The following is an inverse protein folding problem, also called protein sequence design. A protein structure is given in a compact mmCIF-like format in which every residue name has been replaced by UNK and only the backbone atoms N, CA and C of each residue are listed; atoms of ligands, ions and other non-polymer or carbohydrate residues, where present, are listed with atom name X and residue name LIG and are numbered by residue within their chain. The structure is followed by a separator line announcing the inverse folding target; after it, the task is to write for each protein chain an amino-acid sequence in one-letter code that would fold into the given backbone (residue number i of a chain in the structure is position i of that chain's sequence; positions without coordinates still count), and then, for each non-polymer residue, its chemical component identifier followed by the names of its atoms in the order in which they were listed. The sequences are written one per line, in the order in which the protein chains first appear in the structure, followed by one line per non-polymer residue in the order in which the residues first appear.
data_IF_794896941883
#
_entry.id   IF_794896941883
#
_cell.length_a   1.000
_cell.length_b   1.000
_cell.length_c   1.000
_cell.angle_alpha   90.00
_cell.angle_beta   90.00
_cell.angle_gamma   90.00
#
_symmetry.space_group_name_H-M   'P 1'
#
loop_
_entity.id
_entity.type
_entity.pdbx_description
1 polymer ?
#
# COMPACT_ATOMS: atom_id res chain seq x y z
N UNK A 1 -14.31 7.17 0.96
CA UNK A 1 -15.08 5.77 0.47
C UNK A 1 -15.98 6.42 -0.62
N UNK A 2 -16.73 7.54 -0.63
CA UNK A 2 -17.84 8.23 -1.57
C UNK A 2 -17.60 8.27 -3.12
N UNK A 3 -16.33 8.60 -3.45
CA UNK A 3 -15.66 8.89 -4.93
C UNK A 3 -15.06 6.97 -5.28
N UNK A 4 -14.97 6.37 -4.14
CA UNK A 4 -14.67 5.01 -4.13
C UNK A 4 -16.00 4.56 -5.24
N UNK A 5 -17.43 4.67 -3.94
CA UNK A 5 -18.34 4.30 -4.55
C UNK A 5 -18.91 4.42 -6.02
N UNK A 6 -18.59 5.77 -6.75
CA UNK A 6 -18.66 5.64 -7.57
C UNK A 6 -17.93 4.92 -8.84
N UNK A 7 -16.43 4.55 -8.55
CA UNK A 7 -16.06 3.44 -9.38
C UNK A 7 -16.71 2.32 -9.76
N UNK A 8 -16.89 1.88 -7.98
CA UNK A 8 -17.72 0.43 -8.08
C UNK A 8 -19.13 0.30 -8.99
N UNK A 9 -19.51 1.28 -8.70
CA UNK A 9 -20.66 1.72 -9.86
C UNK A 9 -20.99 1.74 -11.01
N UNK A 10 -19.57 2.09 -11.56
CA UNK A 10 -19.31 1.94 -12.89
C UNK A 10 -18.84 0.62 -13.52
N UNK A 11 -18.12 0.00 -12.71
CA UNK A 11 -17.60 -1.51 -12.70
C UNK A 11 -18.56 -2.40 -12.57
N UNK A 12 -20.10 -2.08 -12.57
CA UNK A 12 -21.30 -2.72 -11.82
C UNK A 12 -22.47 -2.44 -12.71
N UNK A 13 -22.10 -1.31 -13.50
CA UNK A 13 -22.90 -0.95 -14.71
C UNK A 13 -24.29 0.24 -14.08
N UNK A 14 -24.16 0.20 -12.56
CA UNK A 14 -25.10 1.27 -12.47
C UNK A 14 -24.93 2.51 -12.15
N UNK A 15 -25.70 3.53 -12.81
CA UNK A 15 -26.11 4.68 -13.31
C UNK A 15 -26.67 5.41 -12.31
N UNK A 16 -26.86 6.99 -12.77
CA UNK A 16 -27.99 7.62 -11.81
C UNK A 16 -29.02 7.22 -11.48
N UNK A 17 -29.40 6.68 -12.72
CA UNK A 17 -31.09 5.93 -12.87
C UNK A 17 -31.44 4.83 -12.65
N UNK A 18 -30.52 4.38 -12.35
CA UNK A 18 -30.22 2.51 -11.40
C UNK A 18 -29.96 2.61 -10.12
N UNK A 19 -29.14 3.88 -9.67
CA UNK A 19 -28.77 4.24 -8.07
C UNK A 19 -29.13 3.55 -7.00
N UNK A 20 -30.27 2.85 -6.98
CA UNK A 20 -31.47 1.70 -5.97
C UNK A 20 -31.07 0.11 -5.77
N UNK A 21 -30.28 -0.08 -7.15
CA UNK A 21 -29.02 -1.18 -7.48
C UNK A 21 -28.14 -1.38 -6.65
N UNK A 22 -27.63 -0.03 -6.19
CA UNK A 22 -26.22 -0.01 -5.73
C UNK A 22 -26.75 -0.47 -3.56
N UNK A 23 -25.79 -1.59 -3.30
CA UNK A 23 -26.01 -2.14 -2.19
C UNK A 23 -26.06 -0.86 -0.88
N UNK A 24 -26.89 -0.90 0.46
CA UNK A 24 -26.52 -0.52 1.49
C UNK A 24 -25.54 -0.85 2.51
N UNK A 25 -25.20 -0.05 3.49
CA UNK A 25 -23.52 -0.13 4.06
C UNK A 25 -24.24 0.08 5.86
N UNK A 26 -23.75 -1.01 6.43
CA UNK A 26 -24.39 -0.97 8.12
C UNK A 26 -23.22 -0.12 8.47
N UNK A 27 -22.32 0.40 8.06
CA UNK A 27 -21.04 1.14 9.12
C UNK A 27 -21.09 2.26 9.83
N UNK A 28 -21.90 2.86 9.21
CA UNK A 28 -21.92 4.66 10.07
C UNK A 28 -23.42 4.14 10.19
N UNK A 29 -23.87 3.50 10.83
CA UNK A 29 -25.32 2.62 11.33
C UNK A 29 -26.33 3.66 10.76
N UNK A 30 -27.39 3.14 11.06
CA UNK A 30 -28.70 3.07 10.15
C UNK A 30 -29.61 3.82 9.23
N UNK A 31 -29.08 5.28 9.58
CA UNK A 31 -29.46 6.43 9.29
C UNK A 31 -28.75 7.13 7.93
N UNK A 32 -27.20 6.18 7.65
CA UNK A 32 -26.53 6.50 6.72
C UNK A 32 -26.12 5.12 5.70
N UNK A 33 -27.67 4.12 5.93
CA UNK A 33 -27.10 2.80 5.28
C UNK A 33 -27.57 3.34 3.63
N UNK A 34 -28.06 3.73 3.19
CA UNK A 34 -28.16 4.42 1.91
C UNK A 34 -27.25 5.34 1.21
N UNK A 35 -26.17 5.74 2.15
CA UNK A 35 -25.11 6.55 1.52
C UNK A 35 -24.72 7.11 0.03
N UNK A 36 -24.10 6.04 -0.24
CA UNK A 36 -23.30 5.37 -1.39
C UNK A 36 -24.39 5.55 -2.45
N UNK A 37 -25.60 5.07 -2.33
CA UNK A 37 -26.57 5.13 -3.45
C UNK A 37 -26.90 6.53 -3.65
N UNK A 38 -27.35 7.47 -2.29
CA UNK A 38 -27.62 8.58 -2.45
C UNK A 38 -26.84 9.37 -3.29
N UNK A 39 -25.70 9.45 -3.10
CA UNK A 39 -24.32 10.07 -3.84
C UNK A 39 -24.66 9.76 -5.40
N UNK A 40 -24.65 8.12 -5.81
CA UNK A 40 -24.77 8.01 -7.08
C UNK A 40 -26.11 7.90 -7.76
N UNK A 41 -27.30 8.30 -6.71
CA UNK A 41 -28.95 8.70 -7.66
C UNK A 41 -28.28 10.22 -7.77
N UNK A 42 -27.47 10.99 -6.84
CA UNK A 42 -27.41 12.55 -6.84
C UNK A 42 -26.09 13.13 -7.91
N UNK A 43 -25.62 11.65 -8.54
CA UNK A 43 -24.50 12.41 -9.89
C UNK A 43 -24.11 11.41 -10.66
N UNK A 44 -24.42 10.61 -10.14
CA UNK A 44 -24.01 9.35 -11.53
C UNK A 44 -22.77 8.66 -11.03
N UNK A 45 -22.37 7.57 -11.74
CA UNK A 45 -20.87 6.99 -11.38
C UNK A 45 -19.96 7.65 -11.93
N UNK A 46 -18.46 6.86 -11.68
CA UNK A 46 -17.70 8.32 -12.13
C UNK A 46 -17.72 8.49 -13.83
N UNK A 47 -17.61 7.15 -14.81
CA UNK A 47 -17.81 7.32 -16.17
C UNK A 47 -18.50 8.60 -16.38
N UNK A 48 -19.82 8.54 -15.71
CA UNK A 48 -20.90 9.68 -16.06
C UNK A 48 -20.33 10.72 -15.53
N UNK A 49 -20.10 10.91 -14.49
CA UNK A 49 -19.36 12.51 -14.25
C UNK A 49 -18.04 12.78 -15.39
N UNK A 50 -17.38 12.04 -15.89
CA UNK A 50 -16.33 12.24 -16.67
C UNK A 50 -16.95 12.74 -17.89
N UNK A 51 -18.05 12.02 -18.63
CA UNK A 51 -18.30 11.81 -19.73
C UNK A 51 -18.89 13.25 -19.58
N UNK A 52 -19.68 13.90 -18.51
CA UNK A 52 -20.56 14.99 -17.94
C UNK A 52 -19.61 16.07 -18.13
N UNK A 53 -18.37 16.54 -17.59
CA UNK A 53 -17.74 17.67 -16.99
C UNK A 53 -16.10 17.60 -17.47
N UNK A 54 -15.98 16.39 -18.24
CA UNK A 54 -14.26 16.58 -18.60
C UNK A 54 -13.81 16.08 -20.04
N UNK A 55 -14.80 15.38 -20.53
CA UNK A 55 -14.79 14.24 -21.65
C UNK A 55 -14.67 15.42 -23.02
N UNK A 56 -15.42 16.49 -22.70
CA UNK A 56 -15.57 17.63 -23.98
C UNK A 56 -14.22 18.46 -24.55
N UNK A 57 -13.52 18.47 -23.31
CA UNK A 57 -11.96 19.02 -23.00
C UNK A 57 -10.63 18.05 -23.25
N UNK A 58 -11.28 16.85 -22.66
CA UNK A 58 -10.19 15.68 -22.54
C UNK A 58 -10.87 14.73 -22.86
N UNK A 59 -10.52 14.02 -23.73
CA UNK A 59 -11.44 12.61 -24.32
C UNK A 59 -10.63 11.61 -23.12
N UNK A 60 -11.77 11.02 -22.84
CA UNK A 60 -11.22 9.74 -21.75
C UNK A 60 -10.34 8.88 -21.92
N UNK A 61 -8.89 8.68 -21.67
CA UNK A 61 -7.88 8.21 -21.59
C UNK A 61 -7.75 7.05 -20.85
N UNK A 62 -6.95 6.00 -20.99
CA UNK A 62 -6.98 4.95 -20.22
C UNK A 62 -6.68 4.93 -18.85
N UNK A 63 -5.53 6.14 -18.45
CA UNK A 63 -5.55 6.02 -17.36
C UNK A 63 -6.91 6.72 -16.18
N UNK A 64 -8.05 7.28 -17.10
CA UNK A 64 -9.26 7.26 -16.29
C UNK A 64 -10.22 6.14 -16.49
N UNK A 65 -9.74 4.98 -17.09
CA UNK A 65 -10.60 3.78 -17.39
C UNK A 65 -10.21 2.97 -15.78
N UNK A 66 -11.19 1.87 -15.44
CA UNK A 66 -11.16 0.75 -14.39
C UNK A 66 -10.58 -0.18 -15.07
N UNK A 67 -9.27 -0.25 -13.94
CA UNK A 67 -8.59 -1.43 -14.05
C UNK A 67 -9.10 -2.84 -13.47
N UNK A 68 -9.06 -3.90 -14.30
CA UNK A 68 -10.13 -4.54 -14.75
C UNK A 68 -9.10 -5.93 -13.72
N UNK A 69 -7.25 -5.79 -14.00
CA UNK A 69 -6.29 -7.16 -12.82
C UNK A 69 -5.52 -6.98 -14.10
N UNK A 70 -5.60 -6.95 -15.41
CA UNK A 70 -4.86 -7.20 -16.80
C UNK A 70 -3.84 -6.31 -16.95
N UNK A 71 -4.05 -5.31 -16.26
CA UNK A 71 -2.64 -3.85 -16.51
C UNK A 71 -2.11 -3.53 -15.44
N UNK A 72 -0.73 -3.09 -15.44
CA UNK A 72 -0.07 -2.54 -14.34
C UNK A 72 -0.97 -1.07 -13.39
N UNK A 73 -0.41 -1.38 -12.10
CA UNK A 73 -1.31 -0.33 -11.64
C UNK A 73 -0.32 0.45 -10.27
N UNK A 74 0.42 -0.57 -10.48
CA UNK A 74 2.02 0.03 -9.67
C UNK A 74 2.60 1.55 -9.76
N UNK A 75 2.52 2.21 -9.32
CA UNK A 75 2.65 4.13 -9.61
C UNK A 75 3.91 4.48 -8.91
N UNK A 76 5.02 4.71 -9.98
CA UNK A 76 5.88 5.28 -9.37
C UNK A 76 6.02 6.93 -9.02
N UNK A 77 6.10 7.71 -7.83
CA UNK A 77 5.44 8.38 -7.52
C UNK A 77 6.58 9.60 -7.51
N UNK A 78 6.44 10.63 -8.38
CA UNK A 78 7.48 11.50 -8.60
C UNK A 78 7.68 12.11 -6.81
N UNK A 79 9.09 12.07 -6.72
CA UNK A 79 9.61 12.99 -5.43
C UNK A 79 9.53 14.70 -5.55
N UNK A 80 8.81 15.11 -6.38
CA UNK A 80 8.59 16.54 -6.51
C UNK A 80 10.01 17.49 -6.63
N UNK A 81 9.61 18.73 -5.76
CA UNK A 81 10.86 19.80 -6.07
C UNK A 81 11.25 19.94 -4.24
N UNK A 82 12.95 20.83 -4.40
CA UNK A 82 13.00 21.02 -2.90
C UNK A 82 13.23 20.21 -2.11
N UNK A 83 13.96 19.28 -2.25
CA UNK A 83 14.32 17.79 -1.37
C UNK A 83 15.00 18.18 -0.14
N UNK A 84 15.61 19.31 0.09
CA UNK A 84 17.21 19.26 0.33
C UNK A 84 16.62 19.41 2.27
N UNK A 85 15.93 19.90 2.74
CA UNK A 85 15.57 20.89 4.17
C UNK A 85 14.23 20.51 4.59
N UNK A 86 14.46 19.56 5.10
CA UNK A 86 12.92 18.89 6.50
C UNK A 86 13.41 19.13 7.54
N UNK A 87 12.83 18.56 8.55
CA UNK A 87 12.59 19.23 10.15
C UNK A 87 13.12 18.63 10.76
N UNK A 88 14.30 17.58 10.64
CA UNK A 88 14.28 15.95 11.36
C UNK A 88 13.53 15.35 11.60
N UNK A 89 13.72 14.13 12.63
CA UNK A 89 12.76 13.50 13.26
C UNK A 89 12.46 14.11 14.35
N UNK A 90 11.10 13.99 14.35
CA UNK A 90 10.20 14.62 15.68
C UNK A 90 10.99 14.16 16.95
N UNK A 91 11.28 14.79 18.15
CA UNK A 91 11.23 14.72 19.45
C UNK A 91 10.26 14.35 19.79
N UNK A 92 10.64 12.80 20.48
CA UNK A 92 9.74 11.57 21.08
C UNK A 92 8.80 10.84 20.17
N UNK A 93 8.90 11.05 18.70
CA UNK A 93 8.31 10.51 17.64
C UNK A 93 8.90 9.42 17.37
N UNK A 94 8.01 8.65 17.05
CA UNK A 94 7.98 6.63 16.31
C UNK A 94 9.74 6.59 15.82
N UNK A 95 10.02 7.36 15.14
CA UNK A 95 11.50 7.09 14.22
C UNK A 95 12.54 7.66 15.45
N UNK A 96 12.42 8.48 16.14
CA UNK A 96 13.76 8.77 17.40
C UNK A 96 13.54 7.35 18.45
N UNK A 97 12.35 7.25 18.86
CA UNK A 97 11.83 5.91 20.11
C UNK A 97 12.33 4.66 19.20
N UNK A 98 12.35 4.74 17.37
CA UNK A 98 13.43 3.17 17.04
C UNK A 98 14.79 3.47 16.87
N UNK A 99 15.05 4.47 16.85
CA UNK A 99 16.75 5.01 16.67
C UNK A 99 17.22 4.82 17.77
N UNK A 100 16.41 5.10 19.30
CA UNK A 100 17.02 4.88 20.63
C UNK A 100 17.03 3.27 20.74
N UNK A 101 15.71 2.77 20.15
CA UNK A 101 16.24 1.32 20.49
C UNK A 101 16.95 0.48 19.55
N UNK A 102 17.65 0.97 18.67
CA UNK A 102 18.45 0.60 17.25
C UNK A 102 18.30 -0.10 16.74
N UNK A 103 16.69 -1.03 16.45
CA UNK A 103 16.19 -1.96 16.18
C UNK A 103 14.64 -1.76 15.79
N UNK A 104 14.02 -1.58 14.53
CA UNK A 104 12.69 -2.04 13.92
C UNK A 104 12.32 -3.10 14.44
N UNK A 105 10.89 -2.78 14.79
CA UNK A 105 9.81 -4.05 15.41
C UNK A 105 9.23 -4.36 13.99
N UNK A 106 9.16 -4.83 13.34
CA UNK A 106 8.42 -5.24 12.55
C UNK A 106 7.15 -6.54 12.59
N UNK A 107 5.85 -6.81 12.75
CA UNK A 107 4.61 -7.48 12.33
C UNK A 107 4.91 -7.75 10.90
N UNK A 108 4.81 -9.22 10.78
CA UNK A 108 4.23 -9.88 9.50
C UNK A 108 3.52 -11.18 9.67
N UNK A 109 2.21 -11.73 8.97
CA UNK A 109 1.34 -12.45 9.06
C UNK A 109 2.05 -14.06 8.81
N UNK A 110 1.88 -15.04 9.47
CA UNK A 110 2.13 -16.22 9.79
C UNK A 110 1.58 -16.90 7.99
N UNK A 111 0.66 -16.12 7.54
CA UNK A 111 -0.15 -16.59 6.87
C UNK A 111 -0.07 -16.25 5.17
N UNK A 112 0.80 -15.21 5.49
CA UNK A 112 1.02 -14.49 3.82
C UNK A 112 1.63 -15.86 2.51
N UNK A 113 0.99 -15.58 1.99
CA UNK A 113 1.19 -16.40 0.42
C UNK A 113 2.51 -15.54 0.09
N UNK A 114 2.87 -14.28 0.34
CA UNK A 114 4.19 -13.84 -0.13
C UNK A 114 5.57 -13.89 1.12
N UNK A 115 5.01 -15.21 2.26
CA UNK A 115 5.75 -15.50 2.67
C UNK A 115 6.84 -16.88 2.74
N UNK A 116 7.81 -16.95 3.04
CA UNK A 116 8.50 -18.41 3.56
C UNK A 116 9.57 -18.12 4.75
N UNK A 117 10.35 -19.51 4.19
CA UNK A 117 11.38 -19.76 5.13
C UNK A 117 12.70 -20.19 3.90
N UNK A 118 13.89 -19.43 4.73
CA UNK A 118 15.35 -19.99 4.08
C UNK A 118 15.88 -21.34 5.21
N UNK A 119 15.76 -22.78 4.02
CA UNK A 119 15.72 -23.89 4.74
C UNK A 119 17.28 -24.14 5.75
N UNK A 120 18.37 -23.21 5.59
CA UNK A 120 19.19 -23.55 6.34
C UNK A 120 19.16 -22.78 7.75
N UNK A 121 18.19 -21.33 7.94
CA UNK A 121 18.44 -21.36 9.32
C UNK A 121 16.49 -20.92 9.75
N UNK A 122 15.80 -21.66 9.17
CA UNK A 122 14.17 -21.47 9.12
C UNK A 122 14.19 -19.37 9.42
N UNK A 123 15.04 -18.77 8.88
CA UNK A 123 14.73 -17.74 8.80
C UNK A 123 13.63 -17.28 7.70
N UNK A 124 12.63 -16.23 8.03
CA UNK A 124 11.20 -15.67 7.40
C UNK A 124 11.85 -15.36 6.53
N UNK A 125 11.23 -15.24 5.03
CA UNK A 125 11.68 -14.70 4.41
C UNK A 125 10.65 -14.42 3.08
N UNK A 126 10.99 -13.38 2.13
CA UNK A 126 9.77 -12.92 0.99
C UNK A 126 9.56 -11.75 1.30
N UNK A 127 8.39 -11.02 0.21
CA UNK A 127 8.45 -9.27 0.42
C UNK A 127 7.78 -8.56 1.44
N UNK A 128 7.15 -8.99 2.60
CA UNK A 128 6.81 -8.77 3.68
C UNK A 128 8.32 -8.87 4.43
N UNK A 129 8.97 -9.43 4.72
CA UNK A 129 9.79 -9.25 5.67
C UNK A 129 10.63 -8.71 4.89
N UNK A 130 11.25 -8.59 3.16
CA UNK A 130 11.92 -7.51 2.81
C UNK A 130 11.53 -6.08 2.59
N UNK A 131 10.17 -5.95 2.81
CA UNK A 131 9.68 -4.21 2.95
C UNK A 131 9.76 -4.02 4.23
N UNK A 132 9.84 -4.88 5.18
CA UNK A 132 10.44 -4.75 6.61
C UNK A 132 12.30 -4.14 7.08
N UNK A 133 12.60 -4.91 6.00
CA UNK A 133 13.97 -5.03 6.09
C UNK A 133 14.59 -3.42 5.18
N UNK A 134 13.68 -3.49 3.85
CA UNK A 134 13.71 -2.21 3.65
C UNK A 134 13.95 -0.61 4.57
N UNK A 135 12.63 -0.72 5.38
CA UNK A 135 12.16 0.16 6.18
C UNK A 135 13.37 0.35 7.33
N UNK A 136 13.61 -0.87 7.68
CA UNK A 136 14.76 -0.71 8.97
C UNK A 136 16.49 -0.29 7.94
N UNK A 137 17.38 -0.57 6.78
CA UNK A 137 17.86 -0.41 6.03
C UNK A 137 17.69 1.57 5.74
N UNK A 138 16.25 1.65 5.27
CA UNK A 138 16.21 3.48 5.46
C UNK A 138 16.48 3.59 6.89
N UNK A 139 16.35 2.99 8.02
CA UNK A 139 16.39 4.16 9.15
C UNK A 139 17.56 3.69 9.83
N UNK A 140 18.69 2.84 8.93
CA UNK A 140 19.91 2.39 10.03
C UNK A 140 21.14 2.31 8.75
N UNK A 141 21.03 3.23 8.28
CA UNK A 141 22.10 3.58 7.17
C UNK A 141 22.68 2.41 6.21
N UNK A 142 21.69 1.64 6.19
CA UNK A 142 21.70 0.44 5.00
C UNK A 142 21.90 -0.98 5.31
N UNK A 143 21.95 -0.80 7.10
CA UNK A 143 21.50 -1.78 8.17
C UNK A 143 20.80 -2.69 8.44
N UNK A 144 20.24 -3.05 7.14
CA UNK A 144 18.62 -4.32 6.98
C UNK A 144 18.36 -5.15 8.01
N UNK A 145 19.32 -5.67 8.58
CA UNK A 145 19.76 -6.61 9.62
C UNK A 145 19.11 -5.86 10.78
N UNK A 146 18.90 -4.70 11.25
CA UNK A 146 18.52 -4.03 12.66
C UNK A 146 16.57 -3.91 12.82
N UNK A 147 16.36 -5.24 12.53
CA UNK A 147 14.81 -5.35 12.51
C UNK A 147 14.50 -6.92 13.11
N UNK A 148 13.39 -6.67 14.37
CA UNK A 148 12.77 -7.72 14.58
C UNK A 148 11.68 -8.11 13.55
N UNK A 149 11.82 -9.52 13.60
CA UNK A 149 10.33 -9.67 13.22
C UNK A 149 9.48 -10.54 13.94
N UNK A 150 8.20 -9.84 14.06
CA UNK A 150 7.51 -10.81 14.78
C UNK A 150 6.14 -11.40 13.79
N UNK A 151 5.86 -12.54 14.41
CA UNK A 151 4.84 -13.54 13.23
C UNK A 151 3.43 -13.39 14.11
N UNK A 152 2.36 -13.20 13.53
CA UNK A 152 0.95 -13.24 13.94
C UNK A 152 0.08 -13.91 12.61
N UNK A 153 -0.50 -15.15 13.60
CA UNK A 153 -1.69 -16.28 12.67
C UNK A 153 -2.88 -15.03 12.23
N UNK A 154 -3.18 -14.11 13.59
CA UNK A 154 -4.06 -13.48 13.02
C UNK A 154 -4.16 -12.30 12.61
N UNK A 155 -5.20 -11.73 11.56
CA UNK A 155 -4.78 -10.17 10.95
C UNK A 155 -4.63 -8.87 12.10
N UNK A 156 -5.97 -9.23 13.37
CA UNK A 156 -5.96 -8.49 14.43
C UNK A 156 -5.58 -8.60 15.16
N UNK A 157 -4.20 -9.49 15.11
CA UNK A 157 -3.63 -9.53 16.49
C UNK A 157 -2.22 -8.62 16.42
N UNK A 158 -2.20 -8.37 14.68
CA UNK A 158 -1.13 -7.52 13.81
C UNK A 158 -1.66 -5.83 14.56
N UNK A 159 -3.00 -5.91 14.13
CA UNK A 159 -3.57 -4.46 14.53
C UNK A 159 -3.21 -4.19 15.67
N UNK A 160 -3.50 -4.89 17.20
CA UNK A 160 -3.71 -4.56 18.44
C UNK A 160 -2.24 -4.64 18.83
N UNK A 161 -1.35 -5.23 18.40
CA UNK A 161 0.09 -4.91 18.23
C UNK A 161 0.81 -3.75 18.06
N UNK A 162 0.11 -3.17 16.70
CA UNK A 162 0.35 -1.82 16.64
C UNK A 162 -0.10 -0.97 17.35
N UNK A 163 -1.03 -1.00 18.12
CA UNK A 163 -1.54 -0.52 18.79
C UNK A 163 -0.87 -0.23 20.33
N UNK A 164 -1.08 -1.17 20.99
CA UNK A 164 -0.20 -1.93 21.98
C UNK A 164 1.36 -1.14 22.26
N UNK A 165 2.21 -0.88 20.96
CA UNK A 165 3.49 -0.58 20.13
C UNK A 165 4.87 -1.61 20.80
N UNK A 166 4.07 -2.82 20.41
CA UNK A 166 4.74 -3.97 20.57
C UNK A 166 5.52 -4.33 19.19
N UNK A 167 4.87 -3.57 17.51
CA UNK A 167 5.28 -3.53 16.62
C UNK A 167 5.32 -1.85 15.82
N UNK A 168 5.86 -1.50 15.43
CA UNK A 168 6.27 -0.50 15.27
C UNK A 168 5.62 0.14 13.47
N UNK A 169 5.59 -1.34 13.06
CA UNK A 169 5.22 -1.22 11.47
C UNK A 169 4.15 -2.73 11.46
N UNK A 170 3.21 -2.86 10.73
CA UNK A 170 2.88 -4.47 10.07
C UNK A 170 2.84 -4.39 8.79
N UNK A 171 3.08 -5.72 8.73
CA UNK A 171 3.39 -5.86 6.64
C UNK A 171 2.74 -7.06 6.80
N UNK A 172 1.79 -7.47 5.18
CA UNK A 172 1.27 -7.84 4.56
C UNK A 172 -0.33 -7.31 5.33
N UNK A 173 -0.59 -6.54 5.29
CA UNK A 173 -2.34 -6.83 5.51
C UNK A 173 -3.17 -6.26 4.48
N UNK A 174 -4.12 -6.50 4.19
CA UNK A 174 -5.05 -6.22 2.86
C UNK A 174 -5.37 -4.42 3.35
N UNK A 175 -5.87 -3.77 2.06
CA UNK A 175 -6.05 -2.31 2.24
C UNK A 175 -7.81 -2.79 1.92
N UNK A 176 -8.47 -2.43 2.74
CA UNK A 176 -10.07 -3.06 2.48
C UNK A 176 -10.70 -1.26 3.03
N UNK A 177 -12.04 -1.13 2.54
CA UNK A 177 -13.10 -0.52 3.49
C UNK A 177 -13.13 -1.01 4.84
N UNK A 178 -13.48 -1.93 5.02
CA UNK A 178 -14.17 -2.75 6.13
C UNK A 178 -13.08 -2.62 7.15
N UNK A 179 -11.80 -2.94 6.82
CA UNK A 179 -10.38 -3.13 7.89
C UNK A 179 -9.92 -1.88 7.82
N UNK A 180 -10.20 -0.58 7.18
CA UNK A 180 -9.94 0.58 7.14
C UNK A 180 -11.12 1.04 8.39
N UNK A 181 -12.16 0.77 8.32
CA UNK A 181 -13.17 1.46 9.65
C UNK A 181 -13.16 0.39 10.66
N UNK A 182 -12.98 -1.06 10.26
CA UNK A 182 -13.11 -1.88 11.30
C UNK A 182 -11.84 -2.19 12.74
N UNK A 183 -10.63 -2.03 12.04
CA UNK A 183 -10.01 -1.83 13.08
C UNK A 183 -9.15 -0.33 13.51
N UNK A 184 -9.96 0.74 12.73
CA UNK A 184 -10.02 1.70 13.71
C UNK A 184 -10.37 1.62 14.91
N UNK A 185 -10.31 1.33 15.98
CA UNK A 185 -10.39 1.61 17.57
C UNK A 185 -10.46 2.93 17.83
N UNK A 186 -11.97 3.41 18.79
CA UNK A 186 -12.20 4.71 19.16
C UNK A 186 -10.90 5.65 19.34
N UNK A 187 -10.23 5.65 19.50
CA UNK A 187 -8.97 6.37 19.46
C UNK A 187 -7.51 6.37 18.91
N UNK A 188 -7.38 5.23 18.05
CA UNK A 188 -6.60 5.02 17.08
C UNK A 188 -6.76 4.53 15.25
N UNK A 189 -6.04 5.86 14.30
CA UNK A 189 -6.05 5.25 12.96
C UNK A 189 -5.03 4.66 12.59
N UNK A 190 -5.04 4.06 11.62
CA UNK A 190 -4.25 3.56 10.92
C UNK A 190 -3.95 4.24 9.31
N UNK A 191 -2.77 3.76 8.90
CA UNK A 191 -2.04 4.92 7.72
C UNK A 191 -1.06 3.92 6.84
N UNK A 192 -1.56 3.17 5.63
CA UNK A 192 -0.92 2.39 5.01
C UNK A 192 -0.15 3.21 3.65
N UNK A 193 0.78 2.39 3.52
CA UNK A 193 1.80 2.48 2.43
C UNK A 193 0.90 2.41 0.70
N UNK A 194 1.41 2.75 -0.11
CA UNK A 194 1.02 2.65 -1.45
C UNK A 194 0.78 0.70 -1.41
N UNK A 195 0.61 0.24 -1.97
CA UNK A 195 0.46 -1.18 -2.10
C UNK A 195 1.52 -1.84 -2.92
N UNK A 196 1.93 -3.02 -2.33
CA UNK A 196 3.19 -3.31 -3.04
C UNK A 196 3.03 -4.88 -3.49
N UNK A 197 1.90 -5.12 -3.13
CA UNK A 197 1.39 -6.19 -4.29
C UNK A 197 -0.10 -6.47 -4.25
N UNK A 198 -0.20 -7.19 -5.10
CA UNK A 198 -2.06 -7.65 -5.31
C UNK A 198 -1.81 -9.27 -5.62
N UNK A 199 -2.99 -9.17 -5.42
CA UNK A 199 -3.13 -11.04 -5.40
C UNK A 199 -3.98 -10.80 -6.59
N UNK A 200 -3.86 -11.79 -7.71
CA UNK A 200 -4.61 -11.84 -8.54
C UNK A 200 -5.99 -12.53 -8.79
N UNK A 201 -6.56 -11.84 -9.95
CA UNK A 201 -7.82 -12.31 -9.33
C UNK A 201 -8.74 -13.56 -9.70
N UNK A 202 -7.76 -14.76 -10.03
CA UNK A 202 -7.90 -16.36 -10.58
C UNK A 202 -7.81 -16.81 -8.96
N UNK A 203 -7.19 -16.32 -8.30
CA UNK A 203 -7.48 -16.81 -6.63
C UNK A 203 -8.23 -16.82 -6.16
N UNK A 204 -9.27 -18.17 -5.86
CA UNK A 204 -10.23 -17.61 -5.13
C UNK A 204 -10.11 -16.93 -3.31
N UNK A 205 -10.67 -16.09 -3.39
CA UNK A 205 -10.51 -15.32 -1.98
C UNK A 205 -10.56 -13.74 -2.24
N UNK A 206 -10.12 -13.28 -0.71
CA UNK A 206 -10.46 -11.15 -0.91
C UNK A 206 -9.35 -10.68 -2.09
N UNK A 207 -10.17 -9.92 -2.80
CA UNK A 207 -8.78 -9.13 -3.66
C UNK A 207 -8.36 -8.28 -2.56
N UNK A 208 -7.25 -9.60 -2.12
CA UNK A 208 -5.64 -8.99 -1.09
C UNK A 208 -4.73 -8.06 -1.85
N UNK A 209 -4.66 -7.09 -1.11
CA UNK A 209 -3.64 -5.82 -1.43
C UNK A 209 -3.47 -5.85 -0.12
N UNK A 210 -1.39 -5.85 -0.51
CA UNK A 210 -0.86 -5.88 0.74
C UNK A 210 0.03 -4.42 1.01
N UNK A 211 0.01 -3.87 2.01
CA UNK A 211 0.73 -2.78 2.07
C UNK A 211 1.59 -2.72 3.61
N UNK A 212 2.57 -1.94 3.67
CA UNK A 212 2.60 -1.58 5.05
C UNK A 212 1.64 -0.77 5.79
N UNK A 213 1.53 -0.73 6.90
CA UNK A 213 0.88 -0.20 8.01
C UNK A 213 1.43 0.19 9.04
N UNK A 214 0.98 1.57 9.49
CA UNK A 214 1.60 2.50 10.84
C UNK A 214 0.14 2.90 11.70
N UNK A 215 0.53 3.41 12.47
CA UNK A 215 -0.50 4.14 13.60
C UNK A 215 -0.31 5.64 12.94
N UNK A 216 -1.88 5.94 12.46
CA UNK A 216 -1.72 7.42 11.83
C UNK A 216 -1.69 8.40 13.08
N UNK A 217 -1.32 8.25 14.16
CA UNK A 217 -0.90 9.08 15.53
C UNK A 217 0.59 10.12 14.92
N UNK A 218 1.86 9.19 14.13
CA UNK A 218 2.78 10.05 13.84
C UNK A 218 2.80 10.11 12.06
N UNK A 219 2.25 11.31 12.05
CA UNK A 219 2.73 11.35 10.34
C UNK A 219 4.00 11.41 9.48
N UNK A 220 4.83 11.60 10.75
CA UNK A 220 6.30 11.81 9.64
C UNK A 220 6.54 10.25 9.74
N UNK A 221 6.60 9.57 11.13
CA UNK A 221 6.69 7.75 10.48
C UNK A 221 5.69 7.30 9.14
N UNK A 222 4.39 7.57 9.39
CA UNK A 222 3.59 7.17 8.35
C UNK A 222 4.01 7.58 6.97
N UNK A 223 4.69 8.97 7.19
CA UNK A 223 4.82 9.21 5.87
C UNK A 223 6.21 8.74 5.49
N UNK A 224 7.42 8.58 6.09
CA UNK A 224 8.62 7.61 5.93
C UNK A 224 8.12 6.32 5.26
N UNK A 225 7.19 5.84 6.06
CA UNK A 225 7.37 4.22 6.12
C UNK A 225 6.18 4.24 4.16
N UNK A 226 5.66 5.10 4.09
CA UNK A 226 5.20 5.70 2.48
C UNK A 226 6.00 5.23 1.25
N UNK A 227 6.93 6.52 1.56
CA UNK A 227 7.83 7.21 0.81
C UNK A 227 8.85 5.88 0.51
N UNK A 228 9.53 5.11 1.67
CA UNK A 228 10.34 3.90 1.81
C UNK A 228 9.56 2.80 0.53
N UNK A 229 8.44 2.57 0.56
CA UNK A 229 7.38 1.95 -0.52
C UNK A 229 8.10 2.58 -1.42
N UNK A 230 7.26 3.37 -1.99
CA UNK A 230 7.26 4.21 -3.01
C UNK A 230 8.74 4.00 -3.97
N UNK A 231 9.55 4.51 -3.18
CA UNK A 231 10.95 4.77 -3.33
C UNK A 231 11.41 3.02 -4.74
N UNK A 232 10.97 2.17 -4.36
CA UNK A 232 10.80 0.39 -4.65
C UNK A 232 10.59 0.75 -6.03
N UNK A 233 9.23 1.78 -6.11
CA UNK A 233 8.81 1.27 -7.75
C UNK A 233 9.32 2.68 -8.60
N UNK A 234 9.95 3.69 -7.98
CA UNK A 234 10.45 4.94 -8.62
C UNK A 234 11.42 4.26 -9.10
N UNK A 235 13.06 3.40 -8.53
CA UNK A 235 13.39 2.66 -8.70
C UNK A 235 13.57 1.78 -9.65
N UNK A 236 12.47 1.13 -9.51
CA UNK A 236 12.13 0.54 -10.72
C UNK A 236 12.01 1.23 -12.36
N UNK A 237 11.36 1.67 -12.06
CA UNK A 237 10.36 2.61 -13.53
C UNK A 237 11.97 3.63 -13.51
N UNK A 238 12.65 4.18 -12.90
CA UNK A 238 14.25 4.84 -13.36
C UNK A 238 15.27 3.74 -13.78
N UNK A 239 15.17 2.40 -13.77
CA UNK A 239 16.19 1.38 -13.98
C UNK A 239 17.09 1.36 -13.26
N UNK A 240 17.03 1.85 -11.94
CA UNK A 240 17.89 1.59 -10.73
C UNK A 240 17.83 0.62 -9.77
N UNK A 241 18.79 -0.43 -9.79
CA UNK A 241 18.74 -1.55 -9.22
C UNK A 241 19.67 -1.77 -8.43
N UNK A 242 19.93 -2.63 -7.33
CA UNK A 242 20.98 -2.84 -6.49
C UNK A 242 22.13 -2.72 -6.47
N UNK A 243 22.56 -2.46 -7.75
CA UNK A 243 23.95 -2.45 -8.41
C UNK A 243 24.59 -1.06 -8.40
N UNK A 244 23.66 -0.27 -8.99
CA UNK A 244 23.83 0.89 -8.96
C UNK A 244 22.38 2.35 -8.10
N UNK A 245 22.35 1.64 -7.22
CA UNK A 245 21.40 2.21 -6.19
C UNK A 245 21.98 3.91 -6.19
N UNK A 246 23.45 3.99 -6.10
CA UNK A 246 23.66 5.14 -5.99
C UNK A 246 23.18 6.65 -6.89
N UNK A 247 22.47 5.84 -7.74
CA UNK A 247 21.49 7.08 -8.35
C UNK A 247 20.30 7.49 -8.19
N UNK A 248 20.01 6.54 -7.04
CA UNK A 248 18.84 7.39 -6.36
C UNK A 248 18.95 8.69 -5.73
N UNK A 249 17.46 9.46 -6.05
CA UNK A 249 17.85 10.91 -5.80
C UNK A 249 18.27 11.01 -4.10
N UNK A 250 18.83 11.91 -3.58
CA UNK A 250 18.76 12.92 -2.35
C UNK A 250 17.97 13.16 -1.81
N UNK A 251 16.97 12.71 -0.57
CA UNK A 251 16.29 13.35 0.05
C UNK A 251 16.06 13.41 1.44
N UNK A 252 16.56 14.92 1.95
CA UNK A 252 16.70 15.57 3.37
C UNK A 252 15.61 16.06 3.83
N UNK A 253 14.55 15.59 3.25
CA UNK A 253 12.83 15.74 4.04
C UNK A 253 13.15 15.66 5.13
N UNK A 254 13.51 14.56 5.58
CA UNK A 254 13.36 13.77 6.77
C UNK A 254 14.57 14.20 7.70
N UNK A 255 15.18 14.75 7.50
CA UNK A 255 16.46 15.40 8.34
C UNK A 255 17.94 14.97 7.39
N UNK A 256 18.80 16.01 7.66
CA UNK A 256 20.50 16.00 6.85
C UNK A 256 20.39 13.83 6.99
N UNK A 257 20.65 13.46 8.53
CA UNK A 257 20.91 12.17 8.88
C UNK A 257 19.90 11.64 7.56
N UNK A 258 18.82 11.77 7.14
CA UNK A 258 18.12 10.85 5.99
C UNK A 258 18.11 10.94 4.86
N UNK A 259 19.43 11.68 4.08
CA UNK A 259 19.26 11.91 3.13
C UNK A 259 19.70 11.00 1.89
N UNK A 260 20.36 9.70 2.27
CA UNK A 260 20.43 8.74 1.55
C UNK A 260 19.19 7.30 1.62
N UNK A 261 18.66 7.44 2.80
CA UNK A 261 17.24 6.87 3.07
C UNK A 261 16.84 5.73 2.41
N UNK A 262 16.54 6.54 0.65
CA UNK A 262 16.10 5.40 -0.35
C UNK A 262 17.20 4.97 -0.81
N UNK A 263 18.18 5.53 -1.01
CA UNK A 263 19.68 4.80 -1.57
C UNK A 263 20.04 3.19 -1.07
N UNK A 264 20.15 3.87 0.50
CA UNK A 264 20.25 2.41 1.92
C UNK A 264 19.11 1.29 1.21
N UNK A 265 17.86 1.74 1.41
CA UNK A 265 16.67 0.71 1.05
C UNK A 265 17.07 -0.63 -0.48
N UNK A 266 17.13 0.45 -1.34
CA UNK A 266 17.67 -0.23 -2.91
C UNK A 266 18.76 -0.82 -2.37
N UNK A 267 19.09 -0.55 -2.32
CA UNK A 267 21.05 -0.90 -1.75
C UNK A 267 21.32 -2.29 -1.18
N UNK A 268 20.15 -2.34 0.10
CA UNK A 268 19.78 -3.46 0.75
C UNK A 268 19.18 -4.54 -0.30
N UNK A 269 18.09 -4.06 -0.66
CA UNK A 269 16.18 -4.60 -1.35
C UNK A 269 16.62 -5.09 -3.01
N UNK A 270 17.13 -4.11 -3.14
CA UNK A 270 16.84 -4.02 -4.73
C UNK A 270 15.81 -2.97 -5.04
N UNK A 271 15.41 -3.08 -6.23
CA UNK A 271 13.75 -2.40 -6.81
C UNK A 271 12.77 -3.22 -6.67
N UNK A 272 11.63 -3.01 -7.15
CA UNK A 272 10.00 -3.46 -6.90
C UNK A 272 10.55 -4.93 -7.58
N UNK A 273 11.10 -4.85 -8.70
CA UNK A 273 11.09 -5.91 -9.41
C UNK A 273 11.88 -7.24 -9.07
N UNK A 274 13.00 -6.73 -8.55
CA UNK A 274 14.36 -7.20 -8.14
C UNK A 274 13.81 -8.21 -6.57
N UNK A 275 12.66 -7.35 -5.73
CA UNK A 275 12.50 -7.91 -4.74
C UNK A 275 11.30 -8.66 -4.52
N UNK A 276 10.72 -8.47 -5.70
CA UNK A 276 9.79 -9.59 -6.25
C UNK A 276 9.85 -11.44 -6.61
N UNK A 277 11.11 -10.71 -7.54
CA UNK A 277 11.72 -11.99 -8.58
C UNK A 277 12.73 -12.90 -7.29
N UNK A 278 13.16 -12.32 -6.13
CA UNK A 278 13.46 -12.84 -5.20
C UNK A 278 13.06 -13.56 -4.66
N UNK A 279 11.71 -12.89 -4.02
CA UNK A 279 10.73 -13.33 -3.33
C UNK A 279 10.27 -15.00 -4.02
N UNK A 280 9.83 -14.64 -5.34
CA UNK A 280 9.36 -16.05 -6.69
C UNK A 280 10.24 -16.74 -6.39
N UNK A 281 11.49 -17.13 -6.42
CA UNK A 281 12.63 -17.92 -6.65
C UNK A 281 12.98 -18.50 -5.03
N UNK A 282 12.25 -18.01 -3.88
CA UNK A 282 12.88 -18.83 -2.92
C UNK A 282 11.15 -19.31 -2.34
N UNK A 283 9.87 -18.56 -3.15
CA UNK A 283 8.69 -18.89 -2.53
C UNK A 283 8.04 -19.84 -3.79
N UNK A 284 7.54 -20.82 -3.50
CA UNK A 284 7.33 -21.39 -4.85
C UNK A 284 5.85 -21.03 -5.09
N UNK A 285 4.80 -21.05 -4.03
CA UNK A 285 3.34 -20.42 -3.69
C UNK A 285 3.32 -19.12 -4.11
N UNK A 286 3.93 -18.36 -4.45
CA UNK A 286 3.74 -16.71 -4.98
C UNK A 286 4.34 -17.29 -6.40
N UNK A 287 2.77 -16.18 -6.78
CA UNK A 287 2.51 -16.50 -8.21
C UNK A 287 3.60 -15.37 -9.02
N UNK A 288 3.76 -15.75 -10.49
CA UNK A 288 4.37 -14.67 -11.10
C UNK A 288 4.19 -13.48 -10.88
N UNK A 289 4.90 -12.51 -11.10
CA UNK A 289 4.86 -10.66 -11.25
C UNK A 289 4.15 -10.39 -12.85
N UNK A 290 3.05 -10.03 -12.69
CA UNK A 290 1.52 -9.72 -13.90
C UNK A 290 0.55 -8.92 -13.31
N UNK A 291 -0.01 -8.23 -14.45
CA UNK A 291 -1.38 -7.41 -13.90
C UNK A 291 -1.03 -6.01 -13.13
N UNK A 292 -2.04 -5.99 -12.10
CA UNK A 292 -1.29 -5.27 -11.44
C UNK A 292 -0.43 -4.98 -10.49
N UNK A 293 0.62 -5.94 -10.89
CA UNK A 293 1.97 -6.11 -9.88
C UNK A 293 2.78 -5.74 -11.16
N UNK A 294 2.22 -4.77 -12.06
CA UNK A 294 3.50 -4.44 -12.98
C UNK A 294 3.27 -2.56 -12.95
N UNK A 295 4.83 -2.42 -13.20
CA UNK A 295 4.53 -0.62 -13.53
C UNK A 295 3.16 -0.44 -14.29
N UNK A 296 2.61 0.88 -13.73
CA UNK A 296 1.42 1.62 -15.02
C UNK A 296 2.87 2.49 -15.58
N UNK A 297 3.04 2.76 -16.52
CA UNK A 297 4.07 3.48 -16.82
C UNK A 297 3.87 4.23 -18.24
N UNK A 298 4.20 4.87 -19.17
CA UNK A 298 4.18 6.09 -20.21
C UNK A 298 4.10 4.80 -21.40
N UNK A 299 2.51 5.03 -22.36
CA UNK A 299 1.60 5.35 -22.29
C UNK A 299 1.13 4.64 -21.51
N UNK A 300 -0.07 5.02 -19.75
CA UNK A 300 -0.61 5.13 -18.80
C UNK A 300 -1.29 3.94 -18.77
N UNK A 301 -1.64 2.87 -18.44
CA UNK A 301 -3.20 2.27 -18.74
C UNK A 301 -3.86 2.16 -17.24
N UNK A 302 -5.36 1.99 -17.12
CA UNK A 302 -6.15 1.69 -16.68
C UNK A 302 -5.21 1.98 -15.25
N UNK A 303 -5.98 2.74 -14.38
CA UNK A 303 -6.08 3.20 -12.87
C UNK A 303 -6.25 2.87 -11.93
N UNK A 304 -8.04 3.04 -12.54
CA UNK A 304 -9.06 3.21 -11.13
C UNK A 304 -9.53 1.54 -10.67
N UNK A 305 -8.72 1.36 -9.74
CA UNK A 305 -9.10 0.17 -9.26
C UNK A 305 -10.23 -0.40 -8.63
N UNK A 306 -11.73 -0.55 -8.83
CA UNK A 306 -13.02 -0.78 -8.05
C UNK A 306 -12.61 -1.95 -6.81
N UNK A 307 -11.62 -2.77 -7.23
CA UNK A 307 -11.29 -4.05 -5.98
C UNK A 307 -10.06 -3.95 -4.66
N UNK A 308 -10.42 -2.25 -4.57
CA UNK A 308 -9.89 -1.67 -3.66
C UNK A 308 -10.99 -1.77 -2.46
N UNK A 309 -11.83 -2.10 -2.55
CA UNK A 309 -13.37 -2.12 -1.50
C UNK A 309 -14.57 -2.96 -1.74
N UNK A 310 -14.31 -4.32 -1.26
CA UNK A 310 -15.37 -5.27 -1.84
C UNK A 310 -16.28 -5.01 -0.94
N UNK A 311 -15.85 -5.11 0.47
CA UNK A 311 -16.82 -4.38 1.66
C UNK A 311 -17.22 -3.31 1.48
N UNK A 312 -16.96 -2.65 0.93
CA UNK A 312 -18.33 -1.17 0.68
C UNK A 312 -19.62 -1.77 0.59
N UNK A 313 -19.85 -2.75 0.41
CA UNK A 313 -21.00 -4.08 0.13
C UNK A 313 -20.70 -4.69 1.25
N UNK A 314 -21.94 -5.09 2.21
CA UNK A 314 -21.87 -5.87 3.34
C UNK A 314 -22.05 -7.67 2.03
N UNK A 315 -20.79 -8.18 2.00
CA UNK A 315 -21.59 -9.82 1.76
C UNK A 315 -22.85 -9.55 2.70
N UNK A 316 -24.14 -10.24 2.60
CA UNK A 316 -24.82 -10.77 3.41
C UNK A 316 -24.06 -11.55 4.84
N UNK A 317 -24.40 -11.34 5.92
CA UNK A 317 -23.79 -11.93 6.79
C UNK A 317 -23.67 -13.74 6.70
#
# INVERSE_FOLDING_TARGET
SVVQALLVAEERNITQSTADAFPDTSFFGDRHKGMFRNAIAAVGNYGEIYARHVEQAIPRQPINVLNTGDSGLIFAHPYGKNLNDGPGPVEGGVIERILAREQLVCGVSAESLLGGFEAADNMRIGMDVGFCRAVAAALFEGASENVIIKEFTLENDGFNALIDGEIDVWSGTGITFGINLTERRKEHGFSYSQPYFFKPAEVKGRSEMHALVTLEDDPQFTAFVYWVVAAFFYAEEEEITKENANDMPKVGLFGREFTYMFRDAILAMGNYGEIYDQSKENIETMPPRGGRNMLNNDPYEPQHNPALFPNIITPNL
#
